data_IF_962219578682
#
_entry.id   IF_962219578682
#
_cell.length_a   1.000
_cell.length_b   1.000
_cell.length_c   1.000
_cell.angle_alpha   90.00
_cell.angle_beta   90.00
_cell.angle_gamma   90.00
#
_symmetry.space_group_name_H-M   'P 1'
#
loop_
_entity.id
_entity.type
_entity.pdbx_description
1 polymer ?
#
# COMPACT_ATOMS: atom_id res chain seq x y z
N UNK A 1 -29.74 -6.49 -15.45
CA UNK A 1 -29.12 -7.08 -13.76
C UNK A 1 -29.38 -8.53 -13.40
N UNK A 2 -28.20 -8.15 -12.83
CA UNK A 2 -28.14 -10.00 -12.58
C UNK A 2 -28.89 -10.10 -10.77
N UNK A 3 -29.82 -11.06 -10.91
CA UNK A 3 -30.12 -11.34 -9.46
C UNK A 3 -30.06 -12.78 -8.71
N UNK A 4 -30.90 -12.53 -7.28
CA UNK A 4 -30.89 -13.99 -6.53
C UNK A 4 -32.04 -14.63 -6.11
N UNK A 5 -32.46 -15.98 -6.35
CA UNK A 5 -33.60 -15.86 -5.65
C UNK A 5 -33.04 -17.08 -4.09
N UNK A 6 -33.70 -15.61 -3.53
CA UNK A 6 -33.90 -16.23 -1.93
C UNK A 6 -35.23 -16.56 -1.22
N UNK A 7 -35.41 -17.73 -0.36
CA UNK A 7 -36.44 -18.36 0.01
C UNK A 7 -38.03 -17.55 -0.63
N UNK A 8 -37.74 -17.39 -2.45
CA UNK A 8 -39.07 -17.03 -2.63
C UNK A 8 -38.66 -15.16 -3.36
N UNK A 9 -37.81 -14.88 -3.01
CA UNK A 9 -37.76 -13.49 -3.15
C UNK A 9 -36.19 -13.38 -4.05
N UNK A 10 -36.43 -12.66 -5.27
CA UNK A 10 -35.52 -11.66 -5.91
C UNK A 10 -34.45 -10.87 -4.89
N UNK A 11 -33.71 -10.64 -5.20
CA UNK A 11 -32.62 -9.87 -4.45
C UNK A 11 -31.63 -9.38 -6.18
N UNK A 12 -31.32 -8.04 -6.23
CA UNK A 12 -30.30 -7.47 -7.19
C UNK A 12 -29.14 -8.17 -6.07
N UNK A 13 -28.40 -8.51 -7.14
CA UNK A 13 -26.71 -8.27 -6.82
C UNK A 13 -25.68 -7.72 -7.46
N UNK A 14 -24.53 -6.86 -6.69
CA UNK A 14 -23.65 -6.82 -6.95
C UNK A 14 -22.94 -7.20 -8.28
N UNK A 15 -23.03 -6.66 -9.44
CA UNK A 15 -22.69 -7.51 -10.70
C UNK A 15 -21.07 -7.88 -10.86
N UNK A 16 -20.90 -9.36 -11.50
CA UNK A 16 -19.45 -9.63 -11.93
C UNK A 16 -18.76 -10.51 -11.00
N UNK A 17 -19.75 -10.98 -10.02
CA UNK A 17 -20.04 -12.10 -9.04
C UNK A 17 -19.50 -13.70 -9.49
N UNK A 18 -20.02 -13.71 -10.26
CA UNK A 18 -20.66 -15.57 -10.71
C UNK A 18 -20.74 -16.03 -9.41
N UNK A 19 -22.03 -15.68 -8.81
CA UNK A 19 -22.49 -16.46 -7.68
C UNK A 19 -22.59 -17.85 -7.33
N UNK A 20 -22.85 -18.60 -8.90
CA UNK A 20 -23.26 -20.26 -8.92
C UNK A 20 -21.62 -20.58 -8.79
N UNK A 21 -20.39 -19.79 -9.04
CA UNK A 21 -18.83 -20.73 -9.11
C UNK A 21 -18.37 -20.45 -7.78
N UNK A 22 -18.93 -19.29 -7.24
CA UNK A 22 -17.48 -18.88 -5.83
C UNK A 22 -18.91 -19.44 -4.72
N UNK A 23 -19.81 -19.58 -4.79
CA UNK A 23 -21.10 -19.75 -3.52
C UNK A 23 -21.08 -18.63 -2.60
N UNK A 24 -21.02 -17.32 -3.06
CA UNK A 24 -20.51 -16.43 -2.63
C UNK A 24 -21.36 -15.01 -3.39
N UNK A 25 -22.33 -14.13 -2.86
CA UNK A 25 -22.91 -13.01 -3.55
C UNK A 25 -22.69 -11.96 -2.73
N UNK A 26 -23.02 -10.72 -3.13
CA UNK A 26 -23.33 -9.29 -2.06
C UNK A 26 -25.13 -9.01 -3.24
N UNK A 27 -25.73 -8.71 -1.97
CA UNK A 27 -27.01 -8.28 -2.33
C UNK A 27 -26.53 -6.79 -2.16
N UNK A 28 -27.36 -6.01 -3.42
CA UNK A 28 -27.56 -4.60 -3.41
C UNK A 28 -28.44 -4.21 -2.33
N UNK A 29 -28.20 -3.31 -1.15
CA UNK A 29 -29.30 -2.43 -0.36
C UNK A 29 -29.81 -1.42 -1.44
N UNK A 30 -31.26 -1.32 -1.82
CA UNK A 30 -32.08 -0.83 -2.24
C UNK A 30 -32.17 1.14 -2.26
N UNK A 31 -31.39 1.41 -1.81
CA UNK A 31 -30.70 2.32 -1.52
C UNK A 31 -29.40 3.03 -1.29
N UNK A 32 -28.56 2.22 -1.57
CA UNK A 32 -27.03 2.56 -2.13
C UNK A 32 -26.63 1.18 -3.54
N UNK A 33 -26.93 1.89 -4.44
CA UNK A 33 -26.30 1.28 -6.16
C UNK A 33 -25.18 1.07 -5.70
N UNK A 34 -24.28 0.45 -7.16
CA UNK A 34 -23.22 0.11 -7.23
C UNK A 34 -22.49 1.39 -7.54
N UNK A 35 -21.30 2.13 -6.98
CA UNK A 35 -21.10 3.38 -7.50
C UNK A 35 -19.13 2.94 -7.39
N UNK A 36 -18.62 4.62 -7.31
CA UNK A 36 -17.48 4.80 -7.46
C UNK A 36 -16.99 4.43 -6.08
N UNK A 37 -15.62 5.09 -5.87
CA UNK A 37 -14.75 5.09 -4.75
C UNK A 37 -15.22 6.13 -3.81
N UNK A 38 -15.52 7.19 -4.00
CA UNK A 38 -16.18 8.27 -3.26
C UNK A 38 -17.27 8.09 -2.03
N UNK A 39 -18.40 7.63 -3.16
CA UNK A 39 -19.85 6.94 -2.64
C UNK A 39 -19.80 5.95 -1.57
N UNK A 40 -19.14 5.08 -2.36
CA UNK A 40 -18.59 3.84 -1.53
C UNK A 40 -18.17 4.44 -0.23
N UNK A 41 -16.95 4.95 -0.22
CA UNK A 41 -16.45 5.31 1.05
C UNK A 41 -17.04 6.11 2.00
N UNK A 42 -17.59 7.28 1.51
CA UNK A 42 -18.72 8.35 1.81
C UNK A 42 -19.80 7.18 2.70
N UNK A 43 -20.52 6.58 2.10
CA UNK A 43 -21.46 5.59 2.83
C UNK A 43 -20.79 4.93 3.51
N UNK A 44 -19.68 4.03 3.78
CA UNK A 44 -19.02 3.15 4.91
C UNK A 44 -18.83 3.67 5.80
N UNK A 45 -18.24 5.03 6.21
CA UNK A 45 -18.08 6.47 7.18
C UNK A 45 -19.74 6.71 7.68
N UNK A 46 -20.88 7.00 6.89
CA UNK A 46 -21.88 7.62 7.18
C UNK A 46 -22.97 6.78 7.64
N UNK A 47 -23.30 6.23 7.33
CA UNK A 47 -24.35 5.11 7.34
C UNK A 47 -23.39 3.12 6.58
N UNK A 48 -23.04 2.72 7.03
CA UNK A 48 -22.89 1.56 7.12
C UNK A 48 -23.53 0.33 7.08
N UNK A 49 -24.58 0.35 7.18
CA UNK A 49 -25.82 -0.38 7.00
C UNK A 49 -26.58 -0.53 5.32
N UNK A 50 -26.08 0.92 4.78
CA UNK A 50 -26.30 0.77 3.81
C UNK A 50 -25.00 0.08 2.50
N UNK A 51 -24.55 -0.79 2.65
CA UNK A 51 -23.51 -1.13 1.95
C UNK A 51 -24.42 -2.83 1.45
N UNK A 52 -23.72 -3.20 0.83
CA UNK A 52 -23.83 -4.62 -0.22
C UNK A 52 -23.88 -5.36 0.92
N UNK A 53 -24.82 -6.82 1.12
CA UNK A 53 -25.19 -8.21 2.52
C UNK A 53 -24.43 -8.90 1.51
N UNK A 54 -23.62 -9.52 2.32
CA UNK A 54 -23.16 -11.17 1.78
C UNK A 54 -24.47 -12.15 1.54
N UNK A 55 -24.49 -12.88 0.71
CA UNK A 55 -25.17 -13.71 0.67
C UNK A 55 -24.06 -14.84 0.67
N UNK A 56 -24.85 -16.47 1.31
CA UNK A 56 -23.46 -17.60 1.14
C UNK A 56 -24.43 -18.84 0.76
N UNK A 57 -23.43 -19.43 -0.05
CA UNK A 57 -24.69 -20.78 -0.78
C UNK A 57 -24.05 -21.45 0.15
N UNK A 58 -25.22 -22.57 1.31
CA UNK A 58 -24.79 -23.62 1.83
C UNK A 58 -26.02 -24.72 1.75
N UNK A 59 -25.42 -26.25 0.99
CA UNK A 59 -25.82 -27.14 1.04
C UNK A 59 -27.25 -26.83 -0.18
N UNK A 60 -26.46 -25.99 -1.11
CA UNK A 60 -27.42 -25.26 -2.69
C UNK A 60 -28.38 -24.89 -2.36
N UNK A 61 -28.68 -23.88 -1.09
CA UNK A 61 -29.65 -22.92 -0.99
C UNK A 61 -28.89 -21.37 -0.54
N UNK A 62 -29.23 -20.93 -0.87
CA UNK A 62 -28.77 -18.99 -0.59
C UNK A 62 -29.53 -18.88 0.78
N UNK A 63 -27.93 -18.28 1.65
CA UNK A 63 -28.39 -17.63 3.00
C UNK A 63 -28.13 -15.99 2.96
N UNK A 64 -28.37 -15.13 3.50
CA UNK A 64 -27.90 -13.80 3.90
C UNK A 64 -27.58 -13.58 5.32
N UNK A 65 -25.90 -13.30 5.03
CA UNK A 65 -25.79 -13.12 6.37
C UNK A 65 -26.15 -11.77 7.47
N UNK A 66 -27.25 -11.61 8.04
CA UNK A 66 -28.04 -10.78 8.25
C UNK A 66 -26.84 -9.81 9.47
N UNK A 67 -26.27 -10.31 10.73
CA UNK A 67 -25.56 -9.97 11.76
C UNK A 67 -23.96 -9.47 11.19
N UNK A 68 -24.25 -10.04 9.73
CA UNK A 68 -22.26 -9.59 9.41
C UNK A 68 -22.49 -8.72 7.91
N UNK A 69 -21.70 -7.75 8.34
CA UNK A 69 -21.37 -6.71 7.10
C UNK A 69 -20.01 -7.29 6.41
N UNK A 70 -19.96 -6.91 4.70
CA UNK A 70 -18.65 -7.11 4.15
C UNK A 70 -17.08 -5.94 5.35
N UNK A 71 -17.93 -4.80 5.23
CA UNK A 71 -16.81 -3.88 6.22
C UNK A 71 -17.53 -3.50 7.23
N UNK A 72 -16.90 -3.16 8.26
CA UNK A 72 -16.97 -2.41 9.86
C UNK A 72 -16.29 -1.75 9.84
N UNK A 73 -15.96 -0.97 8.71
CA UNK A 73 -15.08 0.35 8.43
C UNK A 73 -14.80 0.68 7.67
N UNK A 74 -14.18 2.21 6.65
CA UNK A 74 -14.04 2.55 5.83
C UNK A 74 -12.85 2.03 5.54
N UNK A 75 -12.36 1.92 3.87
CA UNK A 75 -11.73 1.25 3.23
C UNK A 75 -10.46 2.51 3.55
N UNK A 76 -10.60 3.55 3.97
CA UNK A 76 -9.49 4.26 4.53
C UNK A 76 -9.07 3.83 5.66
N UNK A 77 -10.38 3.25 6.55
CA UNK A 77 -9.57 2.83 7.98
C UNK A 77 -9.20 1.40 8.08
N UNK A 78 -9.20 0.66 7.21
CA UNK A 78 -8.78 -0.37 7.18
C UNK A 78 -6.84 -0.51 6.69
N UNK A 79 -6.88 0.82 5.77
CA UNK A 79 -5.17 1.23 5.51
C UNK A 79 -4.57 1.72 7.01
N UNK A 80 -5.57 2.62 7.57
CA UNK A 80 -4.80 3.17 8.35
C UNK A 80 -4.34 1.94 9.62
N UNK A 81 -5.50 1.04 10.12
CA UNK A 81 -5.30 0.00 11.03
C UNK A 81 -3.82 -0.47 10.91
N UNK A 82 -3.28 -0.44 9.53
CA UNK A 82 -2.07 -1.83 9.07
C UNK A 82 -0.59 -0.52 8.79
N UNK A 83 -1.28 0.72 8.25
CA UNK A 83 -0.37 1.58 8.25
C UNK A 83 -0.49 2.89 8.60
N UNK A 84 -0.49 2.48 9.90
CA UNK A 84 -0.59 4.10 11.11
C UNK A 84 -0.04 5.08 10.40
N UNK A 85 1.58 5.21 10.55
CA UNK A 85 1.95 6.21 9.61
C UNK A 85 2.05 7.14 8.55
N UNK A 86 0.83 6.55 7.83
CA UNK A 86 0.46 6.80 6.44
C UNK A 86 0.09 8.46 6.85
N UNK A 87 0.15 9.56 5.48
CA UNK A 87 -0.79 10.86 5.86
C UNK A 87 -2.55 10.15 5.54
N UNK A 88 -2.99 11.37 5.47
CA UNK A 88 -4.34 11.12 5.22
C UNK A 88 -4.50 10.94 3.85
N UNK A 89 -3.84 11.93 3.15
CA UNK A 89 -3.63 11.65 1.18
C UNK A 89 -3.09 10.17 0.89
N UNK A 90 -2.56 10.03 1.50
CA UNK A 90 -1.69 8.66 1.36
C UNK A 90 -2.56 7.25 1.59
N UNK A 91 -3.40 7.47 2.86
CA UNK A 91 -4.34 6.75 3.16
C UNK A 91 -5.47 6.71 2.35
N UNK A 92 -5.68 7.92 1.76
CA UNK A 92 -7.28 7.87 0.79
C UNK A 92 -6.57 7.49 -1.13
N UNK A 93 -5.48 7.39 -1.16
CA UNK A 93 -5.18 6.98 -2.32
C UNK A 93 -4.41 5.70 -2.52
N UNK A 94 -4.36 5.18 -1.47
CA UNK A 94 -4.19 3.58 -1.42
C UNK A 94 -5.34 3.15 -1.39
N UNK A 95 -6.13 3.69 -0.58
CA UNK A 95 -7.39 2.60 -0.05
C UNK A 95 -8.14 2.82 -1.96
N UNK A 96 -8.37 3.88 -2.79
CA UNK A 96 -8.67 4.39 -3.74
C UNK A 96 -8.12 3.31 -4.83
N UNK A 97 -6.81 3.38 -4.96
CA UNK A 97 -6.22 2.83 -5.72
C UNK A 97 -6.06 0.93 -5.74
N UNK A 98 -6.23 0.76 -4.10
CA UNK A 98 -6.96 -0.66 -4.20
C UNK A 98 -7.74 -0.88 -4.30
N UNK A 99 -8.90 -0.15 -4.30
CA UNK A 99 -11.01 -0.31 -4.98
C UNK A 99 -10.28 -0.38 -6.21
N UNK A 100 -10.09 0.45 -6.96
CA UNK A 100 -10.23 0.91 -8.39
C UNK A 100 -9.59 -1.16 -8.84
N UNK A 101 -8.39 -1.28 -8.28
CA UNK A 101 -7.17 -2.15 -8.90
C UNK A 101 -8.15 -3.67 -8.77
N UNK A 102 -9.14 -3.58 -7.51
CA UNK A 102 -10.04 -4.64 -6.64
C UNK A 102 -10.94 -4.85 -7.55
N UNK A 103 -11.50 -3.66 -8.52
CA UNK A 103 -12.06 -4.16 -9.21
C UNK A 103 -12.33 -4.21 -10.53
N UNK A 104 -11.09 -3.96 -10.96
CA UNK A 104 -10.37 -3.71 -12.63
C UNK A 104 -11.21 -2.41 -12.95
N UNK A 105 -12.39 -1.82 -12.59
CA UNK A 105 -12.76 -0.45 -12.64
C UNK A 105 -12.66 0.46 -11.73
N UNK A 106 -13.06 1.81 -12.13
CA UNK A 106 -14.10 2.71 -10.91
C UNK A 106 -14.84 2.54 -10.16
N UNK A 107 -15.56 1.63 -10.91
CA UNK A 107 -17.13 0.80 -9.95
C UNK A 107 -16.74 -0.29 -9.14
N UNK A 108 -17.62 -0.19 -7.80
CA UNK A 108 -17.75 -1.46 -7.22
C UNK A 108 -18.12 -2.70 -8.10
N UNK A 109 -17.67 -3.82 -7.70
CA UNK A 109 -18.58 -4.63 -8.62
C UNK A 109 -18.30 -6.00 -7.35
N UNK A 110 -18.89 -7.61 -7.37
CA UNK A 110 -18.94 -8.48 -6.54
C UNK A 110 -17.27 -9.51 -6.32
N UNK A 111 -16.94 -9.19 -7.46
CA UNK A 111 -15.50 -9.84 -7.67
C UNK A 111 -13.86 -8.84 -6.44
N UNK A 112 -14.42 -7.51 -6.35
CA UNK A 112 -13.65 -6.62 -6.52
C UNK A 112 -13.98 -6.32 -4.22
N UNK A 113 -14.72 -6.74 -4.19
CA UNK A 113 -15.32 -6.82 -2.85
C UNK A 113 -14.58 -8.04 -2.08
N UNK A 114 -14.82 -9.02 -2.87
CA UNK A 114 -14.29 -10.81 -1.83
C UNK A 114 -12.19 -9.63 -2.24
N UNK A 115 -12.11 -9.37 -3.40
CA UNK A 115 -10.55 -8.95 -3.14
C UNK A 115 -9.80 -8.07 -2.14
N UNK A 116 -11.24 -6.93 -2.32
CA UNK A 116 -10.84 -6.08 -0.70
C UNK A 116 -10.92 -6.99 0.61
N UNK A 117 -12.01 -7.68 0.54
CA UNK A 117 -11.87 -8.15 2.06
C UNK A 117 -10.66 -8.94 2.19
N UNK A 118 -10.49 -9.55 1.21
CA UNK A 118 -8.83 -10.76 1.45
C UNK A 118 -8.25 -9.96 1.75
N UNK A 119 -7.62 -8.40 1.05
CA UNK A 119 -6.75 -8.08 1.20
C UNK A 119 -6.27 -7.67 2.51
N UNK A 120 -7.47 -7.08 2.92
CA UNK A 120 -7.54 -6.10 4.65
C UNK A 120 -7.11 -7.03 4.98
N UNK A 121 -7.69 -8.06 5.53
CA UNK A 121 -7.56 -9.68 6.46
C UNK A 121 -6.14 -9.82 6.57
N UNK A 122 -5.72 -10.26 4.72
CA UNK A 122 -3.78 -10.42 4.98
C UNK A 122 -3.21 -9.50 5.24
N UNK A 123 -3.62 -8.01 5.53
CA UNK A 123 -2.36 -7.00 5.81
C UNK A 123 -2.70 -6.68 7.09
N UNK A 124 -3.86 -7.17 8.07
CA UNK A 124 -4.24 -7.30 9.48
C UNK A 124 -3.23 -8.65 9.82
N UNK A 125 -3.24 -9.29 9.28
CA UNK A 125 -2.49 -11.07 9.46
C UNK A 125 -1.36 -11.31 8.70
N UNK A 126 -0.22 -11.61 9.51
CA UNK A 126 0.98 -11.80 8.67
C UNK A 126 0.89 -13.26 8.45
N UNK A 127 -0.05 -14.22 9.34
CA UNK A 127 0.27 -15.50 8.90
C UNK A 127 -0.62 -15.99 8.21
N UNK A 128 -1.76 -15.54 7.58
CA UNK A 128 -2.42 -15.25 6.58
C UNK A 128 -2.07 -15.83 5.46
N UNK A 129 -2.69 -16.47 4.39
CA UNK A 129 -1.89 -17.82 3.61
C UNK A 129 -1.65 -16.05 2.02
N UNK A 130 -1.13 -16.81 1.13
CA UNK A 130 -0.18 -16.12 0.01
C UNK A 130 -1.38 -15.22 -0.37
N UNK A 131 -1.43 -13.60 -0.27
CA UNK A 131 -1.94 -13.14 -1.22
C UNK A 131 -1.97 -13.12 -2.96
N UNK A 132 -3.53 -13.73 -3.58
CA UNK A 132 -3.73 -14.61 -4.46
C UNK A 132 -3.46 -13.16 -5.28
N UNK A 133 -3.74 -11.89 -5.21
CA UNK A 133 -3.18 -11.00 -6.22
C UNK A 133 -1.81 -10.15 -5.49
N UNK A 134 -0.38 -10.82 -6.05
CA UNK A 134 0.61 -10.42 -5.44
C UNK A 134 0.48 -8.79 -5.63
N UNK A 135 0.32 -8.24 -6.80
CA UNK A 135 0.00 -6.56 -6.96
C UNK A 135 -0.24 -5.60 -6.08
N UNK A 136 -1.60 -6.49 -5.17
CA UNK A 136 -2.20 -6.07 -3.85
C UNK A 136 -1.98 -6.35 -2.81
N UNK A 137 -0.40 -6.74 -2.61
CA UNK A 137 -0.06 -7.52 -1.34
C UNK A 137 0.51 -6.12 -0.39
N UNK A 138 0.79 -4.88 -0.86
CA UNK A 138 1.42 -3.90 -0.58
C UNK A 138 1.35 -2.72 -0.81
N UNK A 139 1.29 -1.82 -0.22
CA UNK A 139 0.80 -0.13 -0.93
C UNK A 139 1.74 -0.05 -1.71
N UNK A 140 3.30 -0.47 -1.30
CA UNK A 140 4.67 -0.38 -2.32
C UNK A 140 4.37 -0.84 -3.53
N UNK A 141 4.11 -1.87 -3.42
CA UNK A 141 4.00 -3.07 -4.90
C UNK A 141 2.68 -2.07 -5.66
N UNK A 142 1.51 -1.25 -4.78
CA UNK A 142 0.74 -0.25 -5.95
C UNK A 142 1.39 1.07 -6.34
N UNK A 143 2.43 1.36 -5.82
CA UNK A 143 3.47 2.71 -6.34
C UNK A 143 3.76 2.38 -8.09
N UNK A 144 3.61 3.46 -9.01
CA UNK A 144 3.72 3.42 -10.19
C UNK A 144 5.09 3.50 -10.52
N UNK A 145 6.13 2.87 -10.91
CA UNK A 145 7.31 3.07 -11.59
C UNK A 145 7.53 4.91 -12.13
N UNK A 146 8.56 5.29 -11.69
CA UNK A 146 8.51 6.28 -11.84
C UNK A 146 9.83 6.59 -13.27
N UNK A 147 9.31 7.53 -13.89
CA UNK A 147 10.35 7.25 -15.39
C UNK A 147 11.33 8.59 -15.06
N UNK A 148 12.84 8.21 -15.08
CA UNK A 148 13.91 8.94 -15.44
C UNK A 148 13.12 9.73 -16.77
N UNK A 149 13.54 11.33 -16.43
CA UNK A 149 13.51 12.06 -17.52
C UNK A 149 14.75 12.86 -17.80
N UNK A 150 15.87 12.65 -16.95
CA UNK A 150 16.49 13.25 -16.64
C UNK A 150 18.16 13.10 -16.36
N UNK A 151 18.95 13.35 -17.32
CA UNK A 151 20.34 13.01 -16.93
C UNK A 151 21.27 13.92 -15.62
N UNK A 152 20.24 15.06 -15.31
CA UNK A 152 20.71 15.49 -14.13
C UNK A 152 20.91 15.17 -12.91
N UNK A 153 21.14 14.15 -12.79
CA UNK A 153 21.04 13.47 -11.09
C UNK A 153 20.11 13.95 -10.07
N UNK A 154 19.45 14.10 -10.90
CA UNK A 154 17.90 14.97 -9.96
C UNK A 154 16.46 14.43 -10.71
N UNK A 155 15.65 13.72 -9.99
CA UNK A 155 14.27 13.24 -10.39
C UNK A 155 13.01 14.07 -9.69
N UNK A 156 12.37 14.35 -10.43
CA UNK A 156 10.90 15.15 -9.85
C UNK A 156 10.12 14.38 -9.15
N UNK A 157 9.84 15.06 -7.75
CA UNK A 157 9.21 14.37 -7.00
C UNK A 157 7.84 14.44 -7.68
N UNK A 158 6.72 13.32 -7.29
CA UNK A 158 5.49 13.64 -7.62
C UNK A 158 5.34 14.15 -6.36
N UNK A 159 3.55 15.54 -6.83
CA UNK A 159 3.30 16.04 -6.18
C UNK A 159 2.76 15.30 -4.72
N UNK A 160 2.57 15.81 -3.43
CA UNK A 160 2.11 15.04 -2.16
C UNK A 160 0.39 15.37 -2.44
N UNK A 161 -0.08 16.15 -2.67
CA UNK A 161 -1.41 16.22 -3.33
C UNK A 161 -2.23 16.19 -4.31
N UNK A 162 -1.37 14.74 -5.26
CA UNK A 162 -2.08 14.62 -6.62
C UNK A 162 -3.02 13.88 -6.21
N UNK A 163 -3.91 14.88 -6.07
CA UNK A 163 -6.11 14.50 -6.11
C UNK A 163 -5.97 13.37 -6.98
N UNK A 164 -6.50 11.90 -6.18
CA UNK A 164 -7.00 10.76 -6.49
C UNK A 164 -5.88 10.03 -7.28
N UNK A 165 -4.41 10.26 -7.37
CA UNK A 165 -4.02 8.99 -7.67
C UNK A 165 -2.62 8.68 -6.53
N UNK A 166 -2.50 7.74 -6.31
CA UNK A 166 -1.26 6.68 -5.86
C UNK A 166 -0.07 6.99 -6.38
N UNK A 167 0.69 7.85 -6.37
CA UNK A 167 2.17 8.12 -6.90
C UNK A 167 3.79 8.00 -6.08
N UNK A 168 3.42 8.35 -4.91
CA UNK A 168 3.90 8.05 -3.32
C UNK A 168 3.38 8.09 -2.69
N UNK A 169 3.99 7.30 -1.46
CA UNK A 169 3.77 7.02 -0.09
C UNK A 169 4.08 8.39 0.61
N UNK A 170 3.53 8.73 1.70
CA UNK A 170 3.60 10.16 2.44
C UNK A 170 3.13 9.41 3.75
N UNK A 171 4.60 9.37 4.65
CA UNK A 171 4.41 9.64 6.26
C UNK A 171 3.92 10.64 7.34
N UNK A 172 3.26 10.94 8.29
CA UNK A 172 3.21 12.02 8.51
C UNK A 172 3.98 12.25 9.72
N UNK A 173 5.04 13.29 10.04
CA UNK A 173 5.62 13.11 11.10
C UNK A 173 4.83 13.27 12.36
N UNK A 174 4.07 14.13 12.63
CA UNK A 174 3.19 13.87 13.85
C UNK A 174 2.78 12.41 14.57
N UNK A 175 3.03 11.42 13.83
CA UNK A 175 2.64 10.21 14.45
C UNK A 175 3.71 9.33 14.67
N UNK A 176 4.88 10.06 14.54
CA UNK A 176 6.43 9.62 14.97
C UNK A 176 7.03 10.88 15.36
N UNK A 177 6.81 11.49 16.25
CA UNK A 177 7.55 12.74 16.46
C UNK A 177 8.88 12.89 16.79
N UNK A 178 8.65 12.19 17.76
CA UNK A 178 10.42 11.76 18.79
C UNK A 178 11.48 10.93 17.70
N UNK A 179 10.81 9.85 16.39
CA UNK A 179 12.03 10.39 15.59
C UNK A 179 12.05 11.48 14.64
N UNK A 180 11.30 11.81 14.22
CA UNK A 180 11.35 13.07 13.66
C UNK A 180 12.27 14.24 14.56
N UNK A 181 12.11 14.69 15.63
CA UNK A 181 12.67 15.34 16.11
C UNK A 181 14.28 15.08 16.02
N UNK A 182 14.34 14.24 16.60
CA UNK A 182 16.02 13.04 16.81
C UNK A 182 16.28 13.38 15.65
N UNK A 183 15.83 12.96 14.36
CA UNK A 183 16.78 13.10 13.25
C UNK A 183 16.45 14.96 12.81
N UNK A 184 15.89 15.83 13.27
CA UNK A 184 15.83 17.58 13.16
C UNK A 184 17.15 17.79 14.08
N UNK A 185 17.09 17.47 14.62
CA UNK A 185 18.62 17.80 15.74
C UNK A 185 19.64 17.53 15.12
N UNK A 186 19.76 16.61 14.58
CA UNK A 186 21.21 15.99 13.25
C UNK A 186 20.58 15.49 12.68
N UNK A 187 20.88 16.10 10.96
CA UNK A 187 19.82 15.51 10.05
C UNK A 187 21.60 14.66 8.79
N UNK A 188 21.78 13.79 9.96
CA UNK A 188 23.15 12.59 9.03
C UNK A 188 22.27 11.66 8.37
N UNK A 189 23.01 11.38 7.04
CA UNK A 189 23.02 9.99 7.03
C UNK A 189 22.22 8.32 7.84
N UNK A 190 23.01 8.48 9.12
CA UNK A 190 22.85 7.70 10.05
C UNK A 190 21.31 8.19 10.49
N UNK A 191 21.22 9.12 11.11
CA UNK A 191 19.71 9.72 11.56
C UNK A 191 18.62 9.00 10.62
N UNK A 192 19.09 9.59 9.31
CA UNK A 192 18.02 9.51 8.12
C UNK A 192 17.54 8.26 8.11
N UNK A 193 18.67 7.16 7.78
CA UNK A 193 18.34 5.46 7.99
C UNK A 193 17.65 4.99 9.06
N UNK A 194 17.79 5.68 10.67
CA UNK A 194 17.34 5.61 11.46
C UNK A 194 15.76 5.96 11.60
N UNK A 195 15.30 7.20 10.88
CA UNK A 195 14.10 7.74 10.96
C UNK A 195 13.35 6.63 10.89
N UNK A 196 13.91 6.71 9.08
CA UNK A 196 13.28 5.73 7.80
C UNK A 196 13.05 4.05 8.04
N UNK A 197 14.31 3.70 8.86
CA UNK A 197 13.94 1.83 9.44
C UNK A 197 12.72 2.29 10.79
N UNK A 198 13.19 3.28 11.57
CA UNK A 198 11.84 2.93 12.86
C UNK A 198 10.51 3.34 11.92
N UNK A 199 10.31 4.28 10.92
CA UNK A 199 8.97 4.45 10.32
C UNK A 199 8.39 3.18 9.38
N UNK A 200 9.03 2.31 8.78
CA UNK A 200 9.10 1.00 8.14
C UNK A 200 8.77 0.31 9.46
N UNK A 201 9.74 -0.26 10.31
CA UNK A 201 9.25 -0.79 11.44
C UNK A 201 7.38 -0.84 12.01
N UNK A 202 6.99 0.13 12.03
CA UNK A 202 6.19 1.02 12.89
C UNK A 202 5.01 0.96 11.54
N UNK A 203 5.38 0.56 10.58
CA UNK A 203 3.85 -0.02 9.72
C UNK A 203 4.44 -1.19 9.14
N UNK A 204 4.70 -2.56 10.11
CA UNK A 204 4.60 -4.04 9.69
C UNK A 204 5.89 -4.09 9.13
N UNK A 205 6.57 -3.90 8.54
CA UNK A 205 7.47 -3.71 8.10
C UNK A 205 9.10 -4.81 8.62
N UNK A 206 9.88 -5.53 8.12
CA UNK A 206 10.83 -5.99 8.78
C UNK A 206 12.14 -5.76 8.07
N UNK A 207 13.08 -4.44 8.79
CA UNK A 207 13.89 -3.60 7.93
C UNK A 207 15.57 -4.56 8.47
N UNK A 208 16.15 -5.03 8.02
CA UNK A 208 17.61 -5.18 7.79
C UNK A 208 18.15 -4.44 8.84
N UNK A 209 19.40 -4.96 9.94
CA UNK A 209 20.09 -4.28 10.93
C UNK A 209 20.69 -3.15 10.47
N UNK A 210 21.09 -1.87 10.67
CA UNK A 210 21.80 -1.01 10.48
C UNK A 210 23.12 -1.25 9.99
N UNK A 211 24.29 -1.06 9.49
CA UNK A 211 25.74 -1.01 9.17
C UNK A 211 25.87 0.22 9.28
N UNK A 212 27.49 -0.12 10.11
CA UNK A 212 28.51 1.60 10.33
C UNK A 212 28.66 2.18 9.15
N UNK A 213 28.39 1.88 7.83
CA UNK A 213 29.11 2.41 6.59
C UNK A 213 27.90 3.29 6.21
N UNK A 214 27.44 4.34 6.36
CA UNK A 214 26.48 5.37 6.03
C UNK A 214 26.51 6.31 5.09
N UNK A 215 27.43 6.23 4.00
CA UNK A 215 27.37 6.75 2.82
C UNK A 215 26.84 5.86 1.57
N UNK A 216 25.87 6.71 1.38
CA UNK A 216 24.31 6.23 0.01
C UNK A 216 23.94 5.83 1.17
N UNK A 217 22.92 6.39 1.64
CA UNK A 217 22.14 6.06 2.93
C UNK A 217 21.19 4.96 2.27
N UNK A 218 21.07 3.43 2.77
CA UNK A 218 19.95 2.45 1.98
C UNK A 218 19.59 1.96 3.06
N UNK A 219 18.54 1.28 2.92
CA UNK A 219 17.48 0.25 4.00
C UNK A 219 17.59 -0.55 2.83
N UNK A 220 17.31 -2.23 3.11
CA UNK A 220 16.68 -3.24 2.55
C UNK A 220 15.91 -3.76 3.66
N UNK A 221 14.78 -4.35 3.64
CA UNK A 221 13.70 -5.03 4.30
C UNK A 221 12.19 -5.56 3.45
N UNK A 222 11.85 -6.13 4.21
CA UNK A 222 10.85 -7.21 3.69
C UNK A 222 9.59 -7.26 4.54
N UNK A 223 8.60 -7.82 4.14
CA UNK A 223 6.98 -7.72 4.92
C UNK A 223 6.64 -9.17 4.91
N UNK A 224 5.79 -9.29 5.87
CA UNK A 224 5.43 -10.92 5.74
C UNK A 224 4.61 -10.86 4.73
N UNK A 225 3.58 -12.26 4.69
CA UNK A 225 2.52 -12.08 3.42
C UNK A 225 3.17 -12.40 2.34
N UNK A 226 4.47 -12.09 1.39
CA UNK A 226 4.86 -11.63 0.32
C UNK A 226 6.22 -12.08 0.05
N UNK A 227 7.14 -12.60 -0.69
CA UNK A 227 8.54 -13.03 -1.04
C UNK A 227 9.60 -11.32 -1.51
N UNK A 228 8.69 -10.61 -1.64
CA UNK A 228 9.26 -9.34 -2.28
C UNK A 228 10.39 -8.79 -1.62
N UNK A 229 11.53 -8.37 -1.64
CA UNK A 229 12.55 -7.50 -1.53
C UNK A 229 12.79 -6.59 -1.84
N UNK A 230 12.16 -4.86 -0.83
CA UNK A 230 12.64 -3.92 -1.06
C UNK A 230 13.87 -3.30 -0.82
N UNK A 231 14.01 -2.54 -1.67
CA UNK A 231 15.55 -1.92 -1.88
C UNK A 231 15.23 -0.35 -1.53
N UNK A 232 15.58 0.61 -0.37
CA UNK A 232 15.49 1.88 -0.53
C UNK A 232 16.64 2.77 -0.50
N UNK A 233 16.98 3.53 -1.18
CA UNK A 233 18.14 4.43 -1.39
C UNK A 233 17.26 5.66 -0.65
N UNK A 234 18.07 6.17 0.13
CA UNK A 234 17.20 7.71 1.07
C UNK A 234 18.26 8.97 0.04
N UNK A 235 17.89 9.56 -0.39
CA UNK A 235 18.37 10.44 -1.34
C UNK A 235 18.41 11.90 -0.40
N UNK A 236 19.20 12.86 -0.72
CA UNK A 236 18.96 14.53 -0.61
C UNK A 236 17.94 14.90 -1.50
N UNK A 237 17.27 15.49 -0.62
CA UNK A 237 15.78 16.16 -1.06
C UNK A 237 15.72 17.70 -1.27
N UNK A 238 15.95 18.79 -2.23
CA UNK A 238 15.89 19.90 -2.69
C UNK A 238 14.49 20.38 -3.43
N UNK A 239 13.71 21.10 -2.79
CA UNK A 239 12.46 21.39 -3.20
C UNK A 239 11.38 20.19 -3.69
N UNK A 240 11.09 20.21 -4.70
CA UNK A 240 10.69 19.23 -5.33
C UNK A 240 11.14 17.88 -6.24
N UNK A 241 12.44 18.08 -6.20
CA UNK A 241 13.19 17.23 -6.63
C UNK A 241 14.20 16.37 -5.66
N UNK A 242 14.21 14.67 -5.85
CA UNK A 242 15.58 14.10 -5.14
C UNK A 242 16.64 14.26 -5.95
N UNK A 243 18.06 13.79 -5.37
CA UNK A 243 19.14 13.40 -6.02
C UNK A 243 19.17 11.86 -6.18
N UNK A 244 19.24 11.49 -7.05
CA UNK A 244 19.66 10.12 -7.37
C UNK A 244 20.34 10.01 -8.64
N UNK A 245 21.17 9.09 -8.47
CA UNK A 245 22.47 8.89 -9.40
C UNK A 245 22.94 7.54 -10.05
N UNK A 246 22.21 6.80 -9.13
CA UNK A 246 22.27 5.44 -9.79
C UNK A 246 21.24 4.54 -9.71
N UNK A 247 21.20 4.00 -11.49
CA UNK A 247 20.28 3.40 -11.43
C UNK A 247 19.68 2.30 -10.85
N UNK A 248 18.10 1.85 -11.03
CA UNK A 248 17.74 0.45 -10.46
C UNK A 248 18.60 -1.02 -10.32
N UNK A 249 19.39 -1.63 -9.56
CA UNK A 249 19.44 -2.40 -10.01
C UNK A 249 21.57 -2.22 -10.54
N UNK A 250 22.15 -1.41 -10.70
CA UNK A 250 23.32 -0.97 -11.01
C UNK A 250 24.11 -1.14 -9.60
N UNK A 251 23.11 -0.64 -8.40
CA UNK A 251 23.42 -1.01 -6.89
C UNK A 251 24.03 -2.19 -6.84
N UNK A 252 23.75 -3.26 -7.58
CA UNK A 252 24.41 -4.61 -7.59
C UNK A 252 25.81 -4.29 -7.85
N UNK A 253 26.61 -3.94 -8.64
CA UNK A 253 28.13 -3.82 -8.98
C UNK A 253 28.38 -3.11 -8.25
N UNK A 254 28.29 -2.43 -7.01
CA UNK A 254 28.71 -1.34 -5.85
C UNK A 254 29.92 -2.20 -5.02
N UNK A 255 31.21 -2.40 -5.55
CA UNK A 255 32.03 -2.90 -4.27
C UNK A 255 31.44 -2.59 -2.59
N UNK A 256 30.96 -1.25 -2.35
CA UNK A 256 30.47 -1.03 -1.07
C UNK A 256 29.38 -1.57 -0.71
N UNK A 257 28.36 -2.16 -1.52
CA UNK A 257 27.58 -2.61 -1.12
C UNK A 257 27.37 -3.28 -0.23
N UNK A 258 27.95 -4.41 0.23
CA UNK A 258 27.85 -5.02 1.62
C UNK A 258 28.58 -4.51 2.98
N UNK A 259 29.29 -3.51 2.80
CA UNK A 259 29.61 -2.60 3.67
C UNK A 259 28.23 -1.67 4.25
N UNK A 260 27.40 -1.12 3.44
CA UNK A 260 26.50 -0.08 3.13
C UNK A 260 25.27 -0.84 3.76
N UNK A 261 24.84 -2.54 3.41
CA UNK A 261 23.52 -3.00 3.95
C UNK A 261 23.77 -4.49 4.69
N UNK A 262 24.49 -5.05 4.72
CA UNK A 262 25.38 -5.63 5.84
C UNK A 262 25.34 -7.60 4.54
N UNK A 263 25.93 -8.32 5.81
CA UNK A 263 26.11 -9.75 4.76
C UNK A 263 24.38 -10.07 4.55
N UNK A 264 23.51 -10.02 5.64
CA UNK A 264 22.38 -11.20 5.45
C UNK A 264 21.07 -10.20 4.36
N UNK A 265 21.25 -8.91 4.26
CA UNK A 265 20.86 -8.25 3.04
C UNK A 265 21.36 -8.06 1.99
N UNK A 266 22.33 -7.85 1.90
CA UNK A 266 22.65 -8.43 0.49
C UNK A 266 22.23 -9.93 -0.14
N UNK A 267 22.38 -11.66 1.08
CA UNK A 267 21.67 -12.54 0.74
C UNK A 267 20.53 -12.64 0.04
N UNK A 268 19.55 -11.61 0.93
CA UNK A 268 18.70 -11.89 0.67
C UNK A 268 18.18 -11.42 -0.88
N UNK A 269 18.63 -9.74 -0.75
CA UNK A 269 18.54 -8.75 -2.08
C UNK A 269 19.04 -9.53 -3.27
N UNK A 270 19.94 -10.45 -3.38
CA UNK A 270 20.16 -11.70 -4.63
C UNK A 270 19.77 -12.68 -5.04
N UNK A 271 18.67 -12.92 -4.04
CA UNK A 271 17.95 -13.81 -4.00
C UNK A 271 16.96 -13.66 -4.63
N UNK A 272 16.52 -12.11 -3.71
CA UNK A 272 14.89 -11.83 -4.70
C UNK A 272 15.36 -11.53 -6.15
N UNK A 273 16.30 -11.13 -6.40
CA UNK A 273 16.86 -10.57 -7.67
C UNK A 273 17.11 -11.50 -8.29
N UNK A 274 17.33 -12.56 -8.50
CA UNK A 274 17.47 -13.87 -9.42
C UNK A 274 15.89 -14.24 -9.46
N UNK A 275 14.56 -14.27 -8.26
CA UNK A 275 13.86 -14.31 -8.81
C UNK A 275 12.84 -13.28 -9.09
N UNK A 276 13.25 -12.41 -10.00
CA UNK A 276 12.57 -10.75 -10.37
C UNK A 276 11.80 -10.42 -9.06
N UNK A 277 11.92 -10.49 -7.68
CA UNK A 277 11.44 -10.36 -6.96
C UNK A 277 11.86 -9.44 -5.78
N UNK A 278 12.65 -8.15 -6.57
CA UNK A 278 13.19 -6.96 -6.13
C UNK A 278 12.43 -5.80 -6.31
N UNK A 279 11.99 -4.74 -5.40
CA UNK A 279 10.89 -3.66 -5.46
C UNK A 279 12.29 -2.33 -5.50
N UNK A 280 12.64 -1.77 -6.69
CA UNK A 280 13.67 -0.57 -6.48
C UNK A 280 12.96 0.50 -5.48
N UNK A 281 12.81 1.29 -4.91
CA UNK A 281 12.57 2.53 -4.40
C UNK A 281 13.56 3.70 -3.71
N UNK A 282 13.22 4.57 -4.34
CA UNK A 282 13.59 6.00 -3.65
C UNK A 282 12.92 6.56 -2.80
N UNK A 283 13.51 7.63 -1.41
CA UNK A 283 12.70 8.06 -0.36
C UNK A 283 13.60 9.00 -0.07
N UNK A 284 12.90 9.81 1.14
CA UNK A 284 13.64 11.03 1.96
C UNK A 284 13.03 11.85 3.06
N UNK A 285 13.18 13.05 3.29
CA UNK A 285 12.25 13.72 4.04
C UNK A 285 11.94 15.01 2.78
N UNK A 286 11.17 15.76 3.14
CA UNK A 286 10.35 16.38 2.09
C UNK A 286 9.55 17.60 3.08
N UNK A 287 10.26 19.13 3.23
CA UNK A 287 9.80 19.84 3.24
C UNK A 287 9.40 20.93 2.69
N UNK A 288 8.21 21.45 1.91
CA UNK A 288 7.75 21.64 1.05
C UNK A 288 7.33 23.18 1.43
N UNK A 289 7.59 24.28 0.45
CA UNK A 289 7.58 25.42 0.77
C UNK A 289 6.19 26.09 1.44
N UNK A 290 5.11 25.18 1.52
CA UNK A 290 3.90 25.61 2.36
C UNK A 290 4.33 25.03 3.88
N UNK A 291 5.22 24.43 4.17
CA UNK A 291 5.71 23.81 5.44
C UNK A 291 5.32 22.41 5.93
N UNK A 292 4.99 21.93 5.03
CA UNK A 292 3.82 20.87 5.08
C UNK A 292 5.65 19.78 4.80
N UNK A 293 5.26 18.94 5.93
CA UNK A 293 6.69 17.55 6.01
C UNK A 293 5.99 16.52 6.23
N UNK A 294 7.21 15.87 5.35
CA UNK A 294 6.97 14.15 5.45
C UNK A 294 8.26 13.33 5.12
N UNK A 295 8.43 12.08 5.45
CA UNK A 295 9.11 11.17 5.04
C UNK A 295 8.46 10.17 3.99
N UNK A 296 8.75 10.39 2.58
CA UNK A 296 7.99 9.83 1.29
C UNK A 296 8.72 8.66 0.74
N UNK A 297 8.31 7.75 -0.20
CA UNK A 297 8.43 6.37 -0.61
C UNK A 297 8.23 6.31 -2.06
N UNK A 298 8.73 6.73 -3.18
CA UNK A 298 8.44 6.49 -4.33
C UNK A 298 8.55 5.01 -5.12
N UNK A 299 8.52 4.44 -6.27
CA UNK A 299 9.19 3.44 -6.85
C UNK A 299 9.79 3.67 -8.28
N UNK A 300 10.50 3.08 -8.70
CA UNK A 300 11.71 3.69 -9.43
C UNK A 300 12.01 2.29 -9.99
N UNK A 301 12.56 2.06 -11.62
CA UNK A 301 12.76 0.54 -12.37
C UNK A 301 11.38 0.31 -13.23
#
# INVERSE_FOLDING_TARGET
MESLEINGLHYRVVPQGSPERTGIAFLEHPRFSPSRYEAFEQMLHDDPSLQPRWAVKKNGQWEVLENRFPFDKSLTGYVAETFRDFSDASLNDVARTLFNRANHSDVINSQGLMVLKQTFRNWADASSARIPRQELADPLLMLPVITRTTNTGWLALPPSDAAGALRRLDFAPNHFSTEWNNFNADPSNYNLKRLVGSVLVRNGYEAFPLTIEHRGPTLVFTRANHDTVFFLKLGRVDGYAIRDITPPGNELSDPNLTARIGVPARTALLTAYAQNKVVWLLGGTQTTSSGWQSVFIIREG
#
